data_IF_176414829201
#
_entry.id   IF_176414829201
#
_cell.length_a   1.000
_cell.length_b   1.000
_cell.length_c   1.000
_cell.angle_alpha   90.00
_cell.angle_beta   90.00
_cell.angle_gamma   90.00
#
_symmetry.space_group_name_H-M   'P 1'
#
loop_
_entity.id
_entity.type
_entity.pdbx_description
1 polymer ?
#
# COMPACT_ATOMS: atom_id res chain seq x y z
N UNK A 1 -4.00 -3.58 8.06
CA UNK A 1 -2.64 -3.83 7.27
C UNK A 1 -2.42 -5.26 8.20
N UNK A 2 -2.35 -5.97 7.20
CA UNK A 2 -1.10 -7.40 7.07
C UNK A 2 -0.17 -7.74 6.36
N UNK A 3 1.30 -8.32 7.12
CA UNK A 3 2.50 -7.81 6.27
C UNK A 3 3.12 -9.13 6.66
N UNK A 4 3.60 -9.60 5.54
CA UNK A 4 4.67 -10.75 5.59
C UNK A 4 5.97 -10.74 5.41
N UNK A 5 7.31 -10.80 6.18
CA UNK A 5 8.10 -10.86 5.72
C UNK A 5 8.38 -12.15 4.45
N UNK A 6 9.68 -11.23 3.91
CA UNK A 6 9.86 -12.47 2.98
C UNK A 6 11.68 -12.98 3.33
N UNK A 7 12.02 -13.47 2.65
CA UNK A 7 13.78 -13.65 2.38
C UNK A 7 14.32 -12.31 1.63
N UNK A 8 15.53 -12.58 1.57
CA UNK A 8 16.15 -11.19 0.84
C UNK A 8 15.56 -10.06 1.03
N UNK A 9 14.83 -9.06 1.56
CA UNK A 9 14.17 -8.08 2.27
C UNK A 9 13.39 -8.08 1.40
N UNK A 10 12.70 -8.34 1.03
CA UNK A 10 11.30 -8.18 0.70
C UNK A 10 9.99 -8.16 1.73
N UNK A 11 9.22 -8.08 1.27
CA UNK A 11 7.80 -7.64 2.19
C UNK A 11 6.64 -7.31 1.00
N UNK A 12 5.36 -8.65 1.66
CA UNK A 12 3.85 -8.56 1.20
C UNK A 12 3.43 -7.79 2.17
N UNK A 13 2.43 -6.73 1.62
CA UNK A 13 1.62 -6.27 2.82
C UNK A 13 0.23 -6.33 2.10
N UNK A 14 -1.15 -6.15 2.84
CA UNK A 14 -2.30 -5.60 2.37
C UNK A 14 -2.52 -4.49 3.27
N UNK A 15 -3.21 -3.76 2.46
CA UNK A 15 -3.22 -2.53 3.46
C UNK A 15 -4.83 -2.52 2.55
N UNK A 16 -5.99 -1.77 3.54
CA UNK A 16 -6.96 -0.76 3.72
C UNK A 16 -6.72 0.49 3.51
N UNK A 17 -7.16 1.59 2.75
CA UNK A 17 -6.60 2.67 2.40
C UNK A 17 -8.08 3.34 2.13
N UNK A 18 -7.99 4.92 2.23
CA UNK A 18 -8.91 5.80 2.03
C UNK A 18 -8.65 6.24 0.34
N UNK A 19 -10.27 6.65 -0.01
CA UNK A 19 -10.17 6.88 -1.90
C UNK A 19 -9.20 7.80 -2.25
N UNK A 20 -8.58 7.50 -3.23
CA UNK A 20 -7.23 8.40 -3.85
C UNK A 20 -5.74 8.28 -3.12
N UNK A 21 -6.03 7.48 -2.01
CA UNK A 21 -4.71 7.07 -1.80
C UNK A 21 -3.66 6.74 -2.76
N UNK A 22 -2.74 7.20 -2.43
CA UNK A 22 -1.54 7.03 -3.92
C UNK A 22 -0.42 6.20 -3.24
N UNK A 23 -0.64 4.52 -3.57
CA UNK A 23 0.10 3.84 -2.64
C UNK A 23 1.54 3.17 -3.30
N UNK A 24 1.79 3.82 -4.49
CA UNK A 24 3.43 3.69 -4.50
C UNK A 24 3.80 4.74 -3.84
N UNK A 25 3.49 6.04 -3.99
CA UNK A 25 4.21 7.08 -3.00
C UNK A 25 3.77 7.04 -1.51
N UNK A 26 3.11 6.53 -0.89
CA UNK A 26 3.31 5.76 0.72
C UNK A 26 4.26 5.04 0.87
N UNK A 27 4.75 3.93 -0.58
CA UNK A 27 5.84 3.10 -0.31
C UNK A 27 7.10 3.92 -0.02
N UNK A 28 7.37 4.22 -1.30
CA UNK A 28 8.74 5.12 -1.34
C UNK A 28 8.71 6.29 -1.37
N UNK A 29 7.67 6.95 -0.52
CA UNK A 29 7.52 8.32 -0.12
C UNK A 29 8.22 9.68 -1.04
N UNK A 30 7.99 9.72 -2.05
CA UNK A 30 7.63 10.52 -3.40
C UNK A 30 8.70 11.30 -3.39
N UNK A 31 10.02 10.80 -2.93
CA UNK A 31 11.32 11.83 -2.95
C UNK A 31 11.47 12.75 -1.28
N UNK A 32 10.46 12.12 -0.48
CA UNK A 32 10.24 13.08 0.96
C UNK A 32 8.75 14.00 0.87
N UNK A 33 7.98 13.76 -0.32
CA UNK A 33 6.66 14.91 -0.24
C UNK A 33 5.86 13.81 0.67
N UNK A 34 5.95 12.37 0.66
CA UNK A 34 4.87 11.81 1.23
C UNK A 34 5.14 11.18 2.73
N UNK A 35 4.58 11.73 3.60
CA UNK A 35 4.56 11.76 4.93
C UNK A 35 3.49 11.29 5.88
N UNK A 36 3.80 10.16 7.11
CA UNK A 36 4.91 9.53 6.92
C UNK A 36 4.99 8.41 5.82
N UNK A 37 5.78 8.06 4.78
CA UNK A 37 6.06 6.34 4.17
C UNK A 37 6.15 5.86 4.47
N UNK A 38 6.65 4.38 4.15
CA UNK A 38 6.70 3.03 4.85
C UNK A 38 8.38 3.40 4.58
N UNK A 39 9.39 3.74 3.96
CA UNK A 39 10.77 3.89 4.47
C UNK A 39 10.51 4.74 5.26
N UNK A 40 10.38 5.91 5.06
CA UNK A 40 10.22 6.66 6.80
C UNK A 40 9.84 6.11 8.20
N UNK A 41 8.64 5.39 8.27
CA UNK A 41 8.49 4.43 9.13
C UNK A 41 9.16 3.19 9.64
N UNK A 42 9.99 2.74 8.48
CA UNK A 42 10.29 1.69 8.87
C UNK A 42 12.22 1.66 9.09
N UNK A 43 12.78 3.23 9.01
CA UNK A 43 14.12 3.88 8.57
C UNK A 43 14.87 3.07 7.81
N UNK A 44 14.38 3.01 6.46
CA UNK A 44 15.08 2.60 5.37
C UNK A 44 14.73 2.75 4.24
N UNK A 45 14.98 2.63 2.77
CA UNK A 45 14.84 2.72 1.56
C UNK A 45 14.05 1.76 1.39
N UNK A 46 13.01 1.94 1.09
CA UNK A 46 11.61 1.42 0.71
C UNK A 46 11.11 1.41 -1.15
N UNK A 47 10.77 0.52 -1.76
CA UNK A 47 10.10 0.71 -3.34
C UNK A 47 9.50 -0.38 -3.70
N UNK A 48 8.63 -0.15 -4.01
CA UNK A 48 7.57 -1.02 -4.76
C UNK A 48 8.01 -1.92 -5.58
N UNK A 49 7.81 -2.97 -5.99
CA UNK A 49 7.91 -4.02 -7.04
C UNK A 49 6.86 -4.51 -7.84
N UNK A 50 5.67 -4.76 -6.69
CA UNK A 50 3.85 -5.22 -7.08
C UNK A 50 2.90 -4.19 -6.59
N UNK A 51 1.83 -4.34 -7.41
CA UNK A 51 0.74 -3.65 -6.35
C UNK A 51 -0.58 -4.29 -7.38
N UNK A 52 -1.52 -4.84 -6.47
CA UNK A 52 -2.56 -5.45 -6.83
C UNK A 52 -3.50 -4.64 -5.82
N UNK A 53 -5.25 -4.25 -6.82
CA UNK A 53 -5.88 -3.87 -6.23
C UNK A 53 -6.71 -5.53 -5.52
N UNK A 54 -7.63 -6.19 -5.07
CA UNK A 54 -7.57 -6.98 -3.58
C UNK A 54 -9.39 -6.71 -3.47
N UNK A 55 -9.94 -5.10 -3.04
CA UNK A 55 -11.34 -4.92 -3.26
C UNK A 55 -11.30 -3.84 -3.58
N UNK A 56 -12.26 -3.09 -4.03
CA UNK A 56 -12.84 -2.07 -4.22
C UNK A 56 -14.36 -1.91 -3.34
N UNK A 57 -14.20 -0.95 -1.97
CA UNK A 57 -15.80 -1.25 -1.56
C UNK A 57 -16.24 -0.28 -2.12
N UNK A 58 -16.91 -0.40 -2.91
CA UNK A 58 -18.30 0.08 -3.28
C UNK A 58 -19.44 -0.58 -3.49
N UNK A 59 -20.64 -0.17 -2.93
CA UNK A 59 -22.09 -1.18 -3.17
C UNK A 59 -22.63 -0.61 -4.13
N UNK A 60 -22.24 -0.85 -5.49
CA UNK A 60 -22.72 -0.66 -6.65
C UNK A 60 -22.09 -2.16 -7.86
N UNK A 61 -23.20 -2.65 -8.21
CA UNK A 61 -24.49 -2.06 -8.72
C UNK A 61 -25.02 -2.49 -7.63
N UNK A 62 -26.22 -2.14 -6.88
CA UNK A 62 -27.03 -2.72 -5.74
C UNK A 62 -27.47 -3.79 -6.12
N UNK A 63 -27.19 -5.25 -5.48
CA UNK A 63 -27.52 -6.51 -5.61
C UNK A 63 -29.19 -6.58 -5.56
N UNK A 64 -29.67 -7.00 -6.54
CA UNK A 64 -30.97 -6.90 -7.30
C UNK A 64 -31.18 -8.57 -5.91
N UNK A 65 -31.66 -8.09 -4.76
CA UNK A 65 -32.30 -9.17 -4.44
C UNK A 65 -33.94 -9.41 -4.89
#
# INVERSE_FOLDING_TARGET
MKAEALENHFLTMQLQTEAGTYIKEFIHGDLGRTKPSLGDLLDCYADILALDVLEVDLKWPPNNN
#
